data_IF_571902684789
#
_entry.id   IF_571902684789
#
_cell.length_a   1.000
_cell.length_b   1.000
_cell.length_c   1.000
_cell.angle_alpha   90.00
_cell.angle_beta   90.00
_cell.angle_gamma   90.00
#
_symmetry.space_group_name_H-M   'P 1'
#
loop_
_entity.id
_entity.type
_entity.pdbx_description
1 polymer ?
#
# COMPACT_ATOMS: atom_id res chain seq x y z
N UNK A 1 10.82 25.31 5.06
CA UNK A 1 11.01 24.33 5.56
C UNK A 1 9.65 23.00 4.83
N UNK A 2 10.09 22.06 4.71
CA UNK A 2 9.25 20.75 3.73
C UNK A 2 9.28 20.24 5.22
N UNK A 3 7.63 19.97 5.27
CA UNK A 3 6.71 18.94 6.15
C UNK A 3 7.55 18.16 5.95
N UNK A 4 8.30 17.34 7.07
CA UNK A 4 8.74 16.17 7.75
C UNK A 4 7.48 15.22 7.49
N UNK A 5 7.85 14.71 6.43
CA UNK A 5 6.40 13.27 6.43
C UNK A 5 6.79 12.27 7.51
N UNK A 6 6.16 12.66 8.83
CA UNK A 6 6.01 11.43 9.64
C UNK A 6 5.33 10.00 9.03
N UNK A 7 6.11 9.45 8.58
CA UNK A 7 6.06 8.47 7.87
C UNK A 7 5.50 7.14 8.59
N UNK A 8 5.65 7.41 10.16
CA UNK A 8 4.62 6.20 11.19
C UNK A 8 3.18 6.68 10.96
N UNK A 9 3.13 7.76 11.02
CA UNK A 9 1.86 8.25 11.25
C UNK A 9 0.76 8.09 9.07
N UNK A 10 1.99 8.48 8.67
CA UNK A 10 1.27 8.30 7.01
C UNK A 10 1.01 6.89 7.08
N UNK A 11 1.69 5.56 7.61
CA UNK A 11 1.33 4.26 7.19
C UNK A 11 0.14 3.87 8.42
N UNK A 12 -0.39 4.64 9.46
CA UNK A 12 -0.98 3.89 9.84
C UNK A 12 -2.14 4.30 9.50
N UNK A 13 -2.73 5.53 8.96
CA UNK A 13 -3.56 6.18 8.09
C UNK A 13 -3.69 5.01 6.88
N UNK A 14 -2.61 4.97 6.52
CA UNK A 14 -2.36 3.74 5.40
C UNK A 14 -3.29 2.31 5.28
N UNK A 15 -2.65 2.00 6.62
CA UNK A 15 -3.08 0.47 7.35
C UNK A 15 -4.98 0.78 7.62
N UNK A 16 -5.48 1.92 8.75
CA UNK A 16 -6.79 2.36 8.27
C UNK A 16 -7.69 2.25 6.94
N UNK A 17 -7.11 2.70 6.08
CA UNK A 17 -7.22 2.39 4.84
C UNK A 17 -7.79 1.06 3.99
N UNK A 18 -6.62 0.28 4.44
CA UNK A 18 -6.70 -1.03 4.18
C UNK A 18 -7.16 -2.05 4.50
N UNK A 19 -7.79 -2.04 5.86
CA UNK A 19 -8.47 -2.68 6.58
C UNK A 19 -10.48 -2.14 6.12
N UNK A 20 -10.62 -1.12 5.24
CA UNK A 20 -11.74 -0.33 4.84
C UNK A 20 -12.37 0.43 6.01
N UNK A 21 -11.72 0.88 6.96
CA UNK A 21 -12.16 1.63 7.87
C UNK A 21 -12.09 3.21 7.21
N UNK A 22 -11.83 3.25 5.92
CA UNK A 22 -12.42 4.89 4.91
C UNK A 22 -12.09 4.52 3.57
N UNK A 23 -13.30 5.01 2.84
CA UNK A 23 -13.43 4.61 1.37
C UNK A 23 -12.45 5.21 0.67
N UNK A 24 -12.01 6.52 1.09
CA UNK A 24 -10.72 7.18 0.49
C UNK A 24 -9.70 7.75 0.77
N UNK A 25 -8.35 7.26 0.32
CA UNK A 25 -7.61 7.76 0.86
C UNK A 25 -6.52 9.22 -0.12
N UNK A 26 -6.02 10.40 0.48
CA UNK A 26 -5.69 11.14 -0.35
C UNK A 26 -4.10 11.32 -0.46
N UNK A 27 -3.72 11.49 -1.66
CA UNK A 27 -1.73 11.01 -1.45
C UNK A 27 -1.97 12.48 -2.19
N UNK A 28 -0.87 13.57 -1.34
CA UNK A 28 -0.45 14.67 -1.75
C UNK A 28 1.28 14.68 -1.99
N UNK A 29 1.81 15.42 -3.29
CA UNK A 29 3.12 15.00 -3.00
C UNK A 29 3.69 15.09 -4.30
N UNK A 30 4.71 14.45 -5.24
CA UNK A 30 5.46 14.48 -6.29
C UNK A 30 4.30 13.28 -6.91
N UNK A 31 4.52 13.30 -8.21
CA UNK A 31 3.74 12.42 -9.02
C UNK A 31 3.92 11.19 -8.91
N UNK A 32 5.83 11.24 -8.80
CA UNK A 32 5.91 9.61 -9.35
C UNK A 32 5.58 8.87 -7.38
N UNK A 33 6.26 9.56 -6.79
CA UNK A 33 5.78 9.32 -5.22
C UNK A 33 4.32 8.67 -4.42
N UNK A 34 3.33 9.64 -5.31
CA UNK A 34 2.43 9.61 -5.28
C UNK A 34 1.20 8.15 -5.79
N UNK A 35 2.45 8.15 -7.00
CA UNK A 35 1.85 7.16 -8.46
C UNK A 35 2.22 5.63 -7.84
N UNK A 36 3.29 5.31 -6.53
CA UNK A 36 4.26 4.53 -6.40
C UNK A 36 3.27 4.15 -5.22
N UNK A 37 2.97 5.05 -3.84
CA UNK A 37 2.20 4.84 -2.94
C UNK A 37 0.84 4.69 -3.39
N UNK A 38 -0.09 4.86 -4.29
CA UNK A 38 -1.31 4.58 -4.88
C UNK A 38 -1.11 2.87 -4.98
N UNK A 39 0.23 2.40 -6.09
CA UNK A 39 0.33 1.24 -5.93
C UNK A 39 0.47 0.62 -4.95
N UNK A 40 0.99 0.57 -4.21
CA UNK A 40 1.31 -0.08 -2.96
C UNK A 40 0.51 0.16 -2.18
N UNK A 41 -0.06 1.23 -2.07
CA UNK A 41 -1.60 0.92 -0.57
C UNK A 41 -2.63 0.00 -1.82
N UNK A 42 -2.74 0.30 -2.98
CA UNK A 42 -3.66 -0.39 -3.55
C UNK A 42 -3.47 -1.92 -3.69
N UNK A 43 -1.83 -2.44 -3.89
CA UNK A 43 -1.77 -4.16 -3.47
C UNK A 43 -2.00 -4.39 -2.22
N UNK A 44 -1.99 -3.77 -1.27
CA UNK A 44 -2.30 -4.20 0.00
C UNK A 44 -3.13 -3.92 0.39
N UNK A 45 -3.99 -3.92 -0.25
CA UNK A 45 -5.86 -3.84 0.34
C UNK A 45 -5.98 -4.86 -0.89
N UNK A 46 -5.72 -4.94 -1.62
CA UNK A 46 -6.18 -6.22 -2.39
C UNK A 46 -5.51 -7.38 -2.02
N UNK A 47 -4.32 -7.65 -1.48
CA UNK A 47 -3.98 -9.04 -0.81
C UNK A 47 -4.91 -8.64 0.80
N UNK A 48 -5.12 -7.77 1.17
CA UNK A 48 -6.08 -7.81 2.59
C UNK A 48 -7.07 -8.41 2.36
N UNK A 49 -7.99 -7.91 1.05
CA UNK A 49 -9.13 -8.50 0.69
C UNK A 49 -9.64 -10.30 0.03
N UNK A 50 -8.05 -10.24 -0.08
CA UNK A 50 -7.88 -11.82 -0.68
C UNK A 50 -7.87 -12.86 0.62
N UNK A 51 -7.10 -12.21 1.44
CA UNK A 51 -6.78 -13.13 2.57
C UNK A 51 -8.29 -13.13 3.67
N UNK A 52 -8.69 -11.94 3.63
CA UNK A 52 -10.20 -12.24 4.52
C UNK A 52 -10.97 -13.01 3.56
N UNK A 53 -11.19 -12.77 2.55
CA UNK A 53 -12.17 -14.22 1.65
C UNK A 53 -11.75 -15.43 1.87
N UNK A 54 -13.26 -15.65 2.05
CA UNK A 54 -13.25 -17.66 2.31
C UNK A 54 -13.80 -18.07 0.97
N UNK A 55 -13.13 -17.31 -0.11
CA UNK A 55 -13.77 -17.99 -1.43
C UNK A 55 -12.39 -18.17 -2.09
N UNK A 56 -11.84 -17.46 -1.91
CA UNK A 56 -10.00 -17.04 -2.33
C UNK A 56 -9.28 -18.24 -2.94
N UNK A 57 -9.12 -18.63 -3.63
CA UNK A 57 -7.88 -19.67 -3.91
C UNK A 57 -6.47 -19.74 -3.51
N UNK A 58 -5.88 -20.67 -3.13
CA UNK A 58 -4.41 -20.53 -3.14
C UNK A 58 -3.59 -19.46 -4.18
N UNK A 59 -4.12 -19.81 -5.45
CA UNK A 59 -3.60 -19.15 -6.51
C UNK A 59 -3.67 -17.65 -6.29
N UNK A 60 -4.66 -16.87 -5.84
CA UNK A 60 -5.18 -16.05 -5.82
C UNK A 60 -4.50 -15.33 -5.03
N UNK A 61 -4.06 -15.48 -4.01
CA UNK A 61 -3.23 -15.36 -2.71
C UNK A 61 -2.05 -15.24 -2.86
N UNK A 62 -0.70 -16.31 -3.62
CA UNK A 62 0.55 -16.21 -3.70
C UNK A 62 0.08 -14.97 -5.09
N UNK A 63 -0.42 -14.90 -5.77
CA UNK A 63 -0.56 -13.42 -7.01
C UNK A 63 -0.78 -12.43 -6.46
N UNK A 64 -1.03 -12.26 -5.18
CA UNK A 64 -1.69 -11.03 -4.42
C UNK A 64 -0.33 -10.68 -3.71
N UNK A 65 0.40 -11.64 -3.17
CA UNK A 65 1.61 -11.30 -2.49
C UNK A 65 2.79 -10.78 -3.39
N UNK A 66 2.66 -11.80 -4.48
CA UNK A 66 3.66 -11.28 -5.45
C UNK A 66 3.39 -9.91 -6.08
N UNK A 67 2.32 -9.05 -6.20
CA UNK A 67 1.76 -7.98 -6.92
C UNK A 67 2.66 -6.90 -5.64
N UNK A 68 1.89 -7.07 -4.54
CA UNK A 68 2.25 -6.62 -3.36
C UNK A 68 3.67 -6.33 -2.90
N UNK A 69 4.45 -7.14 -3.04
CA UNK A 69 5.94 -6.96 -2.90
C UNK A 69 6.43 -6.41 -3.66
N UNK A 70 5.75 -6.64 -5.40
CA UNK A 70 6.21 -6.03 -6.44
C UNK A 70 6.09 -4.09 -6.33
N UNK A 71 5.26 -3.84 -5.80
CA UNK A 71 4.32 -2.54 -5.35
C UNK A 71 5.52 -2.25 -4.66
N UNK A 72 5.52 -2.82 -3.22
CA UNK A 72 6.77 -2.68 -2.81
C UNK A 72 7.73 -2.13 -2.82
N UNK A 73 8.53 -3.05 -3.71
CA UNK A 73 9.88 -2.55 -4.02
C UNK A 73 10.00 -1.38 -4.79
N UNK A 74 9.11 -1.23 -5.78
CA UNK A 74 8.96 0.14 -6.91
C UNK A 74 8.79 0.98 -5.47
N UNK A 75 7.85 1.35 -4.65
CA UNK A 75 7.75 2.46 -3.57
C UNK A 75 9.22 2.17 -3.32
N UNK A 76 10.00 1.47 -2.82
CA UNK A 76 11.42 1.79 -2.00
C UNK A 76 11.99 2.52 -2.96
N UNK A 77 12.58 2.11 -4.49
CA UNK A 77 13.36 2.23 -5.51
C UNK A 77 12.75 3.81 -5.24
N UNK A 78 11.94 4.65 -5.33
CA UNK A 78 11.30 5.52 -5.74
C UNK A 78 11.42 6.26 -4.42
N UNK A 79 11.37 6.24 -3.52
CA UNK A 79 11.11 7.15 -2.11
C UNK A 79 12.40 7.12 -1.51
N UNK A 80 13.35 5.73 -1.27
CA UNK A 80 13.99 5.51 -0.50
C UNK A 80 13.49 5.10 0.80
N UNK A 81 12.25 4.81 1.12
CA UNK A 81 11.14 4.20 2.05
C UNK A 81 10.93 3.01 2.08
N UNK A 82 10.87 2.07 3.22
CA UNK A 82 10.46 0.60 3.16
C UNK A 82 9.16 0.26 2.97
N UNK A 83 8.21 0.30 2.43
CA UNK A 83 6.84 0.19 2.59
C UNK A 83 6.68 -0.97 3.66
N UNK A 84 5.95 -0.48 4.75
CA UNK A 84 4.90 -1.86 5.67
C UNK A 84 4.12 -2.92 5.15
N UNK A 85 4.68 -3.98 5.59
CA UNK A 85 4.56 -5.16 4.85
C UNK A 85 4.85 -5.52 4.04
#
# INVERSE_FOLDING_TARGET
MLNEIKWKDFFADCATYVISENKSFRINGDKKIAEATANALSSSRKLYNVLCSEQSSILEVKTAIISKKKAANQFLKTTGICWPF
#
